data_IF_931135839977
#
_entry.id   IF_931135839977
#
_cell.length_a   1.000
_cell.length_b   1.000
_cell.length_c   1.000
_cell.angle_alpha   90.00
_cell.angle_beta   90.00
_cell.angle_gamma   90.00
#
_symmetry.space_group_name_H-M   'P 1'
#
loop_
_entity.id
_entity.type
_entity.pdbx_description
1 polymer ?
#
# COMPACT_ATOMS: atom_id res chain seq x y z
N UNK A 1 -18.12 -57.44 -12.37
CA UNK A 1 -18.90 -57.11 -12.64
C UNK A 1 -19.73 -56.07 -12.65
N UNK A 2 -19.10 -54.97 -11.49
CA UNK A 2 -18.44 -54.03 -12.53
C UNK A 2 -19.40 -52.76 -13.11
N UNK A 3 -20.10 -52.10 -12.61
CA UNK A 3 -19.82 -50.82 -12.83
C UNK A 3 -20.45 -49.63 -12.18
N UNK A 4 -20.02 -48.70 -11.12
CA UNK A 4 -19.19 -47.43 -11.11
C UNK A 4 -20.70 -46.37 -11.40
N UNK A 5 -21.24 -45.82 -10.03
CA UNK A 5 -22.12 -44.64 -10.07
C UNK A 5 -21.02 -43.83 -10.90
N UNK A 6 -21.67 -42.95 -11.85
CA UNK A 6 -21.10 -42.03 -12.61
C UNK A 6 -21.59 -40.32 -11.55
N UNK A 7 -20.77 -40.09 -10.53
CA UNK A 7 -20.75 -38.52 -9.99
C UNK A 7 -20.48 -37.60 -10.37
N UNK A 8 -21.34 -37.08 -11.27
CA UNK A 8 -21.56 -35.71 -11.77
C UNK A 8 -20.68 -34.62 -10.84
N UNK A 9 -19.43 -34.47 -10.69
CA UNK A 9 -18.78 -33.71 -9.97
C UNK A 9 -19.06 -32.27 -11.22
N UNK A 10 -20.07 -31.10 -11.07
CA UNK A 10 -19.75 -29.95 -11.51
C UNK A 10 -19.06 -28.86 -10.83
N UNK A 11 -17.24 -29.06 -11.63
CA UNK A 11 -17.09 -28.05 -11.03
C UNK A 11 -17.24 -27.11 -11.63
N UNK A 12 -17.71 -26.31 -10.63
CA UNK A 12 -17.80 -24.88 -10.38
C UNK A 12 -16.60 -23.88 -10.44
N UNK A 13 -15.95 -23.80 -12.21
CA UNK A 13 -15.16 -22.68 -11.61
C UNK A 13 -15.65 -21.24 -10.98
N UNK A 14 -15.58 -21.22 -10.15
CA UNK A 14 -15.27 -19.78 -9.24
C UNK A 14 -14.26 -18.98 -9.82
N UNK A 15 -14.99 -18.66 -11.14
CA UNK A 15 -14.19 -17.08 -11.90
C UNK A 15 -13.56 -16.46 -10.44
N UNK A 16 -12.27 -16.56 -9.77
CA UNK A 16 -12.19 -15.77 -9.07
C UNK A 16 -11.64 -14.16 -9.83
N UNK A 17 -12.56 -12.87 -9.59
CA UNK A 17 -12.03 -11.85 -9.85
C UNK A 17 -10.77 -12.22 -10.17
N UNK A 18 -9.85 -11.77 -11.43
CA UNK A 18 -8.48 -11.78 -11.54
C UNK A 18 -8.01 -10.80 -10.93
N UNK A 19 -6.93 -11.00 -10.01
CA UNK A 19 -5.90 -9.89 -9.41
C UNK A 19 -5.71 -8.68 -10.46
N UNK A 20 -6.50 -7.74 -10.44
CA UNK A 20 -6.06 -6.39 -11.54
C UNK A 20 -4.64 -5.80 -10.87
N UNK A 21 -3.82 -5.74 -10.83
CA UNK A 21 -2.92 -5.33 -10.25
C UNK A 21 -3.57 -3.74 -10.93
N UNK A 22 -3.46 -3.11 -8.96
CA UNK A 22 -3.75 -1.69 -9.34
C UNK A 22 -4.25 -0.68 -10.01
N UNK A 23 -5.60 -1.21 -9.58
CA UNK A 23 -6.89 0.27 -10.18
C UNK A 23 -6.21 1.83 -10.10
N UNK A 24 -5.77 2.04 -8.88
CA UNK A 24 -5.63 2.90 -8.10
C UNK A 24 -4.09 3.07 -7.45
N UNK A 25 -3.53 4.23 -7.60
CA UNK A 25 -2.39 4.82 -6.88
C UNK A 25 -2.77 5.93 -6.08
N UNK A 26 -2.06 6.26 -5.26
CA UNK A 26 -1.49 7.29 -4.26
C UNK A 26 -0.67 8.40 -4.35
N UNK A 27 -0.60 9.66 -4.78
CA UNK A 27 0.09 10.52 -5.06
C UNK A 27 -0.08 11.44 -3.06
N UNK A 28 1.04 10.93 -2.98
CA UNK A 28 1.43 11.52 -1.46
C UNK A 28 2.67 12.46 -1.91
N UNK A 29 2.51 13.87 -0.99
CA UNK A 29 3.41 14.54 -0.56
C UNK A 29 4.01 14.33 0.87
N UNK A 30 4.77 13.62 1.31
CA UNK A 30 5.12 12.67 2.74
C UNK A 30 6.47 13.54 3.07
N UNK A 31 6.25 13.98 4.69
CA UNK A 31 7.58 14.49 5.63
C UNK A 31 7.43 13.67 7.05
N UNK A 32 8.34 13.18 6.85
CA UNK A 32 8.70 12.07 8.12
C UNK A 32 10.52 13.11 8.60
N UNK A 33 10.47 13.72 9.91
CA UNK A 33 11.46 13.97 10.64
C UNK A 33 12.73 13.06 10.11
N UNK A 34 13.42 13.67 9.73
CA UNK A 34 14.93 12.66 9.91
C UNK A 34 15.20 11.34 9.12
N UNK A 35 13.76 11.45 8.68
CA UNK A 35 13.75 9.86 7.97
C UNK A 35 13.57 10.08 6.23
N UNK A 36 12.20 10.71 5.85
CA UNK A 36 12.00 11.07 4.53
C UNK A 36 11.36 12.71 4.03
N UNK A 37 11.49 13.00 3.42
CA UNK A 37 10.84 14.01 3.09
C UNK A 37 10.57 14.43 1.25
N UNK A 38 9.20 14.09 0.62
CA UNK A 38 8.95 14.30 -0.90
C UNK A 38 8.01 13.78 -1.06
N UNK A 39 8.04 13.64 -2.56
CA UNK A 39 6.80 13.32 -3.59
C UNK A 39 7.26 11.33 -3.43
N UNK A 40 5.90 10.86 -3.39
CA UNK A 40 6.24 9.39 -3.96
C UNK A 40 4.67 8.99 -4.46
N UNK A 41 4.91 8.18 -5.20
CA UNK A 41 3.40 7.70 -6.11
C UNK A 41 3.31 6.03 -5.87
N UNK A 42 2.75 5.57 -5.54
CA UNK A 42 2.48 4.24 -4.79
C UNK A 42 0.97 3.26 -5.27
N UNK A 43 1.27 2.43 -5.47
CA UNK A 43 0.04 1.61 -5.72
C UNK A 43 -0.87 0.92 -4.00
N UNK A 44 -1.95 0.98 -4.02
CA UNK A 44 -2.80 0.96 -2.72
C UNK A 44 -2.48 -0.15 -1.86
N UNK A 45 -1.57 -1.23 -2.75
CA UNK A 45 -1.10 -2.54 -2.09
C UNK A 45 0.00 -3.13 -2.51
N UNK A 46 1.58 -2.01 -2.41
CA UNK A 46 2.71 -1.93 -3.00
C UNK A 46 3.40 -1.64 -1.97
N UNK A 47 4.92 -2.35 -1.78
CA UNK A 47 5.65 -1.40 -0.90
C UNK A 47 7.09 -0.96 -2.11
N UNK A 48 7.30 -0.06 -1.94
CA UNK A 48 8.34 0.70 -2.24
C UNK A 48 9.31 1.73 -1.85
N UNK A 49 10.65 1.26 -2.64
CA UNK A 49 11.71 2.08 -1.98
C UNK A 49 11.63 3.55 -2.29
N UNK A 50 11.79 4.28 -0.90
CA UNK A 50 11.62 6.14 -1.13
C UNK A 50 12.97 6.98 -0.50
N UNK A 51 13.82 5.88 -0.31
CA UNK A 51 15.05 6.50 0.24
C UNK A 51 16.60 5.20 0.48
N UNK A 52 17.15 5.56 -0.01
CA UNK A 52 18.63 4.58 -0.19
C UNK A 52 19.73 5.58 -0.09
N UNK A 53 20.55 5.23 1.52
CA UNK A 53 22.22 5.47 1.06
C UNK A 53 23.04 4.21 1.37
N UNK A 54 24.31 5.17 2.02
CA UNK A 54 25.07 3.61 2.11
C UNK A 54 24.51 3.09 2.97
N UNK A 55 24.17 3.45 4.27
CA UNK A 55 23.93 2.43 5.97
C UNK A 55 22.13 2.19 5.79
N UNK A 56 21.52 2.81 4.99
CA UNK A 56 20.36 3.14 5.40
C UNK A 56 19.33 2.76 4.16
N UNK A 57 17.76 2.07 3.77
CA UNK A 57 17.14 1.89 3.10
C UNK A 57 16.21 2.52 3.92
N UNK A 58 14.99 3.23 3.35
CA UNK A 58 13.71 3.36 3.62
C UNK A 58 12.35 2.73 2.43
N UNK A 59 11.55 2.34 3.01
CA UNK A 59 10.67 1.68 2.56
C UNK A 59 9.00 2.05 2.89
N UNK A 60 8.33 2.76 1.82
CA UNK A 60 6.90 2.91 2.37
C UNK A 60 6.13 1.57 1.61
N UNK A 61 5.06 1.13 2.95
CA UNK A 61 4.49 0.19 2.44
C UNK A 61 2.89 0.50 2.32
N UNK A 62 2.11 0.26 1.29
CA UNK A 62 0.79 0.52 1.22
C UNK A 62 -0.41 -0.85 1.68
N UNK A 63 -0.70 -0.42 2.40
CA UNK A 63 -1.86 -1.89 2.71
C UNK A 63 -2.87 -0.61 2.41
N UNK A 64 -3.32 -0.28 1.67
CA UNK A 64 -4.67 0.60 1.59
C UNK A 64 -5.78 -0.03 0.59
N UNK A 65 -6.78 0.48 0.65
CA UNK A 65 -7.64 -0.09 -0.43
C UNK A 65 -8.50 1.08 -1.09
N UNK A 66 -9.66 1.04 -1.92
CA UNK A 66 -10.67 1.59 -2.27
C UNK A 66 -11.87 0.87 -2.56
N UNK A 67 -12.69 1.25 -2.34
CA UNK A 67 -14.87 0.72 -1.95
C UNK A 67 -15.46 1.95 -2.28
N UNK A 68 -16.14 1.62 -2.89
CA UNK A 68 -17.49 2.89 -3.47
C UNK A 68 -16.97 4.24 -3.35
N UNK A 69 -16.10 4.38 -3.97
CA UNK A 69 -15.16 5.89 -3.96
C UNK A 69 -14.37 5.90 -3.39
N UNK A 70 -14.25 5.38 -1.90
CA UNK A 70 -14.00 5.80 -0.99
C UNK A 70 -12.34 5.26 -1.02
N UNK A 71 -11.71 5.94 -0.43
CA UNK A 71 -10.07 5.27 -0.38
C UNK A 71 -9.73 5.52 1.28
N UNK A 72 -9.64 4.34 1.72
CA UNK A 72 -9.25 3.58 2.82
C UNK A 72 -7.63 3.50 3.19
N UNK A 73 -6.97 4.67 3.56
CA UNK A 73 -5.48 4.80 3.09
C UNK A 73 -4.78 3.79 4.70
N UNK A 74 -3.70 3.30 4.50
CA UNK A 74 -2.86 2.62 5.80
C UNK A 74 -1.78 2.73 5.14
N UNK A 75 -0.44 3.22 5.71
CA UNK A 75 1.01 3.01 5.55
C UNK A 75 1.68 2.92 6.72
N UNK A 76 3.00 2.43 6.00
CA UNK A 76 4.08 1.90 7.14
C UNK A 76 5.36 2.38 6.30
N UNK A 77 5.96 3.56 7.04
CA UNK A 77 7.37 3.03 7.19
C UNK A 77 8.19 2.56 7.26
N UNK A 78 9.20 1.63 6.84
CA UNK A 78 10.03 0.56 7.34
C UNK A 78 11.50 0.88 7.09
N UNK A 79 12.16 1.30 8.17
CA UNK A 79 13.51 1.91 8.15
C UNK A 79 14.11 0.65 8.42
N UNK A 80 15.78 0.28 7.57
CA UNK A 80 16.47 -0.70 7.73
C UNK A 80 17.73 -0.49 7.25
N UNK A 81 18.43 -1.42 8.32
CA UNK A 81 19.96 -1.19 7.58
C UNK A 81 20.68 -2.04 6.42
N UNK A 82 21.11 -1.30 6.04
CA UNK A 82 21.66 -2.36 4.44
C UNK A 82 22.73 -3.66 5.12
N UNK A 83 23.62 -3.63 6.60
CA UNK A 83 24.20 -4.48 6.86
C UNK A 83 23.42 -5.52 7.26
N UNK A 84 22.30 -5.53 8.28
CA UNK A 84 21.18 -5.99 8.69
C UNK A 84 19.51 -5.68 8.73
N UNK A 85 19.47 -6.33 7.37
CA UNK A 85 18.58 -5.83 6.74
C UNK A 85 17.02 -6.49 7.63
N UNK A 86 17.24 -7.47 8.29
CA UNK A 86 16.34 -8.04 9.55
C UNK A 86 16.25 -7.24 10.51
N UNK A 87 17.06 -6.20 10.89
CA UNK A 87 16.79 -5.14 11.99
C UNK A 87 16.30 -4.27 11.03
N UNK A 88 15.17 -3.83 11.56
CA UNK A 88 14.15 -2.97 11.02
C UNK A 88 13.07 -1.80 12.07
N UNK A 89 13.44 -0.68 12.13
CA UNK A 89 12.03 -0.02 12.57
C UNK A 89 11.23 0.57 11.84
N UNK A 90 10.19 0.43 12.35
CA UNK A 90 8.82 0.35 11.80
C UNK A 90 7.71 1.39 11.85
N UNK A 91 7.73 2.66 11.42
CA UNK A 91 6.60 3.96 11.64
C UNK A 91 4.84 3.58 11.17
N UNK A 92 4.43 3.35 11.82
CA UNK A 92 2.93 3.08 11.01
C UNK A 92 2.10 4.83 11.30
N UNK A 93 1.85 5.47 9.67
CA UNK A 93 1.60 6.51 9.64
C UNK A 93 0.26 6.94 9.68
N UNK A 94 -0.81 7.62 11.15
CA UNK A 94 -1.72 7.91 11.12
C UNK A 94 -3.00 7.87 9.67
N UNK A 95 -3.76 6.73 9.81
CA UNK A 95 -4.91 6.26 8.64
C UNK A 95 -5.83 7.00 9.19
N UNK A 96 -6.39 7.27 7.51
CA UNK A 96 -7.19 8.56 7.00
C UNK A 96 -7.74 7.56 6.00
N UNK A 97 -9.22 7.93 5.91
CA UNK A 97 -10.20 8.17 4.33
C UNK A 97 -10.74 8.98 3.61
N UNK A 98 -11.04 8.96 2.42
CA UNK A 98 -10.65 10.47 1.43
C UNK A 98 -11.66 9.69 0.47
N UNK A 99 -12.41 10.65 -0.10
CA UNK A 99 -13.14 10.12 -1.87
C UNK A 99 -11.86 10.57 -2.74
N UNK A 100 -11.72 9.20 -3.56
CA UNK A 100 -10.83 9.23 -4.91
C UNK A 100 -10.97 10.62 -5.93
N UNK A 101 -9.60 11.30 -6.12
CA UNK A 101 -9.38 12.44 -6.80
C UNK A 101 -9.73 13.55 -5.29
N UNK A 102 -10.23 13.40 -4.09
CA UNK A 102 -10.12 14.13 -3.46
C UNK A 102 -8.63 14.88 -2.42
N UNK A 103 -8.31 15.43 -2.17
CA UNK A 103 -6.84 15.91 -1.17
C UNK A 103 -7.48 15.48 -0.09
N UNK A 104 -6.68 14.87 0.84
CA UNK A 104 -7.00 14.47 2.21
C UNK A 104 -5.23 15.20 2.91
N UNK A 105 -5.25 15.14 3.96
CA UNK A 105 -3.93 15.30 4.54
C UNK A 105 -4.11 15.24 6.24
N UNK A 106 -2.68 15.02 6.91
CA UNK A 106 -2.60 14.39 8.16
C UNK A 106 -1.26 15.68 8.77
N UNK A 107 -1.34 15.90 10.08
CA UNK A 107 0.17 16.41 10.53
C UNK A 107 -0.05 16.11 11.84
N UNK A 108 0.85 15.58 12.34
CA UNK A 108 0.77 15.27 14.19
C UNK A 108 2.58 15.73 14.10
N UNK A 109 1.97 16.59 15.30
CA UNK A 109 2.86 17.62 15.90
C UNK A 109 3.88 18.01 15.50
N UNK A 110 4.40 18.60 13.90
CA UNK A 110 5.47 18.41 13.65
C UNK A 110 6.61 17.18 13.22
N UNK A 111 5.97 16.06 13.45
CA UNK A 111 7.07 14.83 13.57
C UNK A 111 6.74 14.56 12.10
N UNK A 112 5.33 13.86 11.61
CA UNK A 112 5.00 13.31 10.60
C UNK A 112 3.59 14.34 9.87
N UNK A 113 4.01 14.56 8.89
CA UNK A 113 3.08 15.18 8.18
C UNK A 113 2.89 14.28 6.58
N UNK A 114 1.62 13.82 5.55
CA UNK A 114 1.40 13.63 4.51
C UNK A 114 -0.35 14.33 4.17
N UNK A 115 0.20 15.04 2.65
CA UNK A 115 -0.85 15.00 2.01
C UNK A 115 -0.90 13.72 1.13
N UNK A 116 -2.31 13.28 0.52
CA UNK A 116 -2.73 12.57 -0.63
C UNK A 116 -3.79 12.51 -1.04
N UNK A 117 -3.68 12.18 -2.68
CA UNK A 117 -4.81 12.25 -3.33
C UNK A 117 -4.25 11.01 -4.02
N UNK A 118 -5.68 10.25 -4.36
CA UNK A 118 -5.92 8.69 -4.83
C UNK A 118 -6.47 8.83 -5.62
N UNK A 119 -5.99 8.28 -6.83
CA UNK A 119 -6.34 8.43 -8.27
C UNK A 119 -6.43 6.82 -9.23
N UNK A 120 -7.21 7.15 -10.27
CA UNK A 120 -7.16 5.47 -10.94
C UNK A 120 -5.78 5.71 -11.77
N UNK A 121 -4.95 4.31 -11.61
CA UNK A 121 -3.51 3.89 -12.44
C UNK A 121 -4.12 3.96 -14.04
N UNK A 122 -3.22 4.86 -14.50
CA UNK A 122 -3.57 5.66 -16.01
C UNK A 122 -2.82 4.01 -16.56
#
# INVERSE_FOLDING_TARGET
MDCLRKLSFILVLIAAPSLRAADYVAELQLNVVNVFSGDVIIGLRESKLIKKDKHTRVLLVSESSVANNIADLHYTIIEQSNSEPLNSNQLQLPSMSTYVGSEAGVEVEGLVSYRVVVRAAR
#
